data_IF_228666091891
#
_entry.id   IF_228666091891
#
_cell.length_a   1.000
_cell.length_b   1.000
_cell.length_c   1.000
_cell.angle_alpha   90.00
_cell.angle_beta   90.00
_cell.angle_gamma   90.00
#
_symmetry.space_group_name_H-M   'P 1'
#
loop_
_entity.id
_entity.type
_entity.pdbx_description
1 polymer ?
#
# COMPACT_ATOMS: atom_id res chain seq x y z
N UNK A 1 5.66 18.43 13.15
CA UNK A 1 5.87 16.40 12.68
C UNK A 1 5.14 16.37 11.76
N UNK A 2 5.60 15.23 10.76
CA UNK A 2 5.14 14.95 9.57
C UNK A 2 4.08 13.49 9.65
N UNK A 3 3.04 13.66 8.50
CA UNK A 3 2.07 12.65 8.76
C UNK A 3 2.61 11.28 8.53
N UNK A 4 2.18 10.04 8.64
CA UNK A 4 3.00 8.89 8.33
C UNK A 4 1.62 8.10 7.93
N UNK A 5 1.59 7.54 7.23
CA UNK A 5 0.36 6.99 6.60
C UNK A 5 1.00 5.11 6.17
N UNK A 6 0.22 4.34 7.43
CA UNK A 6 0.18 2.96 7.06
C UNK A 6 -1.15 2.44 6.17
N UNK A 7 -0.46 1.20 4.87
CA UNK A 7 -1.01 0.86 4.40
C UNK A 7 -1.18 -0.85 4.97
N UNK A 8 -2.46 -1.11 5.66
CA UNK A 8 -2.40 -2.23 5.75
C UNK A 8 -2.84 -3.43 4.52
N UNK A 9 -2.11 -4.76 4.96
CA UNK A 9 -2.31 -5.81 3.97
C UNK A 9 -3.42 -6.41 4.24
N UNK A 10 -4.04 -6.85 3.82
CA UNK A 10 -5.20 -7.98 3.46
C UNK A 10 -6.03 -7.99 4.73
N UNK A 11 -6.39 -6.76 5.10
CA UNK A 11 -7.61 -6.33 6.12
C UNK A 11 -8.73 -6.62 5.96
N UNK A 12 -10.14 -6.84 6.66
CA UNK A 12 -11.69 -6.49 5.98
C UNK A 12 -11.74 -7.56 4.70
N UNK A 13 -10.92 -8.56 4.53
CA UNK A 13 -11.23 -9.87 3.45
C UNK A 13 -11.32 -10.98 3.79
N UNK A 14 -12.31 -11.37 4.00
CA UNK A 14 -12.62 -12.84 4.54
C UNK A 14 -12.89 -13.23 5.90
N UNK A 15 -12.52 -13.64 6.85
CA UNK A 15 -11.76 -13.62 8.28
C UNK A 15 -11.42 -12.94 8.83
N UNK A 16 -10.44 -11.91 8.02
CA UNK A 16 -9.86 -11.07 8.66
C UNK A 16 -9.95 -9.70 9.03
N UNK A 17 -11.13 -9.45 9.73
CA UNK A 17 -11.82 -8.17 10.35
C UNK A 17 -11.13 -7.44 11.23
N UNK A 18 -10.91 -6.08 10.92
CA UNK A 18 -10.12 -5.23 11.27
C UNK A 18 -11.62 -3.93 11.36
N UNK A 19 -11.98 -3.51 11.93
CA UNK A 19 -12.96 -2.85 12.20
C UNK A 19 -12.33 -0.67 12.14
N UNK A 20 -12.14 -0.43 11.48
CA UNK A 20 -11.08 0.96 11.40
C UNK A 20 -11.94 2.03 12.79
N UNK A 21 -12.95 2.01 13.48
CA UNK A 21 -13.33 2.70 14.64
C UNK A 21 -12.43 2.10 15.72
N UNK A 22 -12.42 0.55 15.69
CA UNK A 22 -11.77 0.34 16.74
C UNK A 22 -9.90 0.28 16.52
N UNK A 23 -9.30 -0.14 15.75
CA UNK A 23 -7.98 0.47 15.19
C UNK A 23 -7.79 1.58 15.89
N UNK A 24 -8.76 2.90 15.41
CA UNK A 24 -8.49 4.25 15.58
C UNK A 24 -7.81 4.20 17.27
N UNK A 25 -9.30 3.86 17.78
CA UNK A 25 -9.41 3.99 19.79
C UNK A 25 -8.29 3.18 20.11
N UNK A 26 -7.55 2.27 19.53
CA UNK A 26 -6.12 1.03 19.72
C UNK A 26 -5.06 2.18 19.42
N UNK A 27 -4.91 2.55 18.40
CA UNK A 27 -3.79 3.57 17.97
C UNK A 27 -3.82 4.70 19.16
N UNK A 28 -4.98 5.63 19.07
CA UNK A 28 -5.14 6.71 20.31
C UNK A 28 -4.61 6.20 21.77
N UNK A 29 -4.72 5.22 21.64
CA UNK A 29 -4.86 4.66 23.75
C UNK A 29 -3.59 4.08 23.62
N UNK A 30 -3.03 3.73 22.73
CA UNK A 30 -1.24 3.40 22.10
C UNK A 30 -0.05 4.38 22.32
N UNK A 31 -0.85 5.76 21.96
CA UNK A 31 -0.04 7.10 22.13
C UNK A 31 0.11 7.47 20.43
N UNK A 32 -0.40 6.83 19.93
CA UNK A 32 -0.32 7.80 18.10
C UNK A 32 -1.09 8.98 18.31
N UNK A 33 -0.49 9.88 17.70
CA UNK A 33 -1.66 11.09 17.92
C UNK A 33 -2.01 11.55 16.38
N UNK A 34 -2.91 12.00 16.45
CA UNK A 34 -4.05 12.24 15.06
C UNK A 34 -3.91 11.03 14.63
N UNK A 35 -4.67 10.67 14.58
CA UNK A 35 -5.24 9.05 14.17
C UNK A 35 -6.25 9.15 12.99
N UNK A 36 -5.83 9.58 12.03
CA UNK A 36 -7.24 8.82 10.72
C UNK A 36 -7.76 8.08 10.46
N UNK A 37 -8.74 7.40 9.86
CA UNK A 37 -8.92 6.10 8.93
C UNK A 37 -9.17 6.58 7.54
N UNK A 38 -8.98 5.67 6.29
CA UNK A 38 -9.83 5.94 5.19
C UNK A 38 -9.77 4.89 4.53
N UNK A 39 -11.40 4.69 4.13
CA UNK A 39 -11.80 3.00 3.32
C UNK A 39 -11.73 1.72 4.29
N UNK A 40 -12.29 0.73 3.94
CA UNK A 40 -12.26 -0.50 5.31
C UNK A 40 -11.02 -1.50 4.45
N UNK A 41 -10.17 -0.78 3.53
CA UNK A 41 -9.08 -1.64 3.02
C UNK A 41 -8.25 -1.66 4.39
N UNK A 42 -8.28 -0.42 5.20
CA UNK A 42 -7.06 -0.39 6.00
C UNK A 42 -5.57 0.76 5.76
N UNK A 43 -6.08 2.00 5.53
CA UNK A 43 -5.35 2.99 5.49
C UNK A 43 -5.59 3.75 6.56
N UNK A 44 -4.56 4.13 7.56
CA UNK A 44 -4.43 4.63 8.60
C UNK A 44 -3.56 6.11 8.24
N UNK A 45 -3.75 7.13 9.11
CA UNK A 45 -2.94 8.45 9.25
C UNK A 45 -3.13 8.96 10.28
N UNK A 46 -1.03 9.41 10.63
CA UNK A 46 -1.12 9.64 12.29
C UNK A 46 0.29 10.79 11.95
N UNK A 47 0.23 11.52 13.05
CA UNK A 47 1.23 12.26 13.51
C UNK A 47 2.58 11.14 13.42
N UNK A 48 4.06 11.37 13.14
CA UNK A 48 5.02 10.51 13.03
C UNK A 48 5.40 10.40 15.05
N UNK A 49 4.87 11.78 15.75
CA UNK A 49 5.07 11.71 17.03
C UNK A 49 7.00 11.76 17.05
N UNK A 50 7.42 11.94 16.30
CA UNK A 50 9.50 12.26 16.53
C UNK A 50 9.66 10.22 16.57
N UNK A 51 9.26 9.88 15.77
CA UNK A 51 9.39 8.33 15.43
C UNK A 51 9.69 7.74 13.83
N UNK A 52 10.54 6.84 14.01
CA UNK A 52 10.40 6.78 12.17
C UNK A 52 9.48 5.94 12.06
N UNK A 53 9.52 5.78 10.12
CA UNK A 53 8.16 4.97 9.87
C UNK A 53 8.47 3.59 10.06
N UNK A 54 9.50 2.53 10.52
CA UNK A 54 9.96 1.44 10.57
C UNK A 54 9.52 1.29 12.50
N UNK A 55 9.75 2.30 13.47
CA UNK A 55 9.61 2.08 14.33
C UNK A 55 8.13 2.34 14.50
N UNK A 56 7.20 2.99 13.85
CA UNK A 56 5.65 3.23 14.19
C UNK A 56 4.83 2.36 13.03
N UNK A 57 5.86 1.71 12.21
CA UNK A 57 5.27 0.36 11.60
C UNK A 57 5.17 -0.74 12.24
N UNK A 58 6.29 -1.30 13.15
CA UNK A 58 6.57 -2.79 13.80
C UNK A 58 5.42 -2.45 15.40
N UNK A 59 5.18 -0.82 15.76
CA UNK A 59 4.51 -0.87 16.78
C UNK A 59 2.92 -1.09 16.61
N UNK A 60 2.54 -0.64 15.24
CA UNK A 60 0.78 -0.70 14.53
C UNK A 60 1.10 -2.38 14.61
N UNK A 61 1.65 -2.70 13.96
CA UNK A 61 1.89 -4.41 13.55
C UNK A 61 1.95 -5.16 14.92
N UNK A 62 2.83 -5.20 16.15
CA UNK A 62 2.44 -5.96 17.66
C UNK A 62 0.87 -5.01 17.84
N UNK A 63 0.40 -3.82 17.79
CA UNK A 63 -1.06 -3.94 18.18
C UNK A 63 -2.00 -4.17 18.12
N UNK A 64 -1.88 -4.46 16.33
CA UNK A 64 -2.99 -5.67 15.11
C UNK A 64 -2.87 -6.76 15.80
N UNK A 65 -1.66 -7.30 16.65
CA UNK A 65 -1.53 -8.82 16.69
C UNK A 65 -2.29 -9.13 17.42
N UNK A 66 -1.69 -8.19 18.88
CA UNK A 66 -2.58 -8.33 20.19
C UNK A 66 -4.15 -8.32 20.03
N UNK A 67 -4.69 -7.26 19.52
CA UNK A 67 -5.56 -6.89 19.55
C UNK A 67 -6.51 -8.01 18.77
N UNK A 68 -6.51 -8.78 17.49
CA UNK A 68 -7.15 -8.87 16.08
C UNK A 68 -6.45 -10.46 16.31
N UNK A 69 -5.26 -10.63 16.80
CA UNK A 69 -5.30 -12.30 17.10
C UNK A 69 -4.53 -12.83 15.97
N UNK A 70 -4.16 -11.99 14.62
CA UNK A 70 -3.49 -12.77 13.70
C UNK A 70 -2.63 -11.20 13.37
N UNK A 71 -1.50 -11.84 12.19
CA UNK A 71 -0.47 -10.97 11.87
C UNK A 71 -1.26 -10.23 10.72
N UNK A 72 -0.83 -8.20 10.85
CA UNK A 72 -1.09 -7.67 9.71
C UNK A 72 -0.32 -6.86 9.26
N UNK A 73 0.71 -7.08 8.24
CA UNK A 73 1.92 -6.53 7.49
C UNK A 73 1.36 -5.08 7.31
N UNK A 74 2.27 -4.14 7.42
CA UNK A 74 2.32 -2.55 7.58
C UNK A 74 3.12 -2.12 5.94
N UNK A 75 2.68 -1.76 5.17
CA UNK A 75 3.45 -0.67 4.64
C UNK A 75 3.63 0.43 4.80
N UNK A 76 4.48 1.60 5.28
CA UNK A 76 4.93 2.76 5.68
C UNK A 76 5.17 3.18 4.37
N UNK A 77 4.48 4.75 4.61
CA UNK A 77 4.82 5.90 3.59
C UNK A 77 4.67 7.08 4.61
N UNK A 78 5.40 8.13 3.37
CA UNK A 78 5.22 9.56 4.71
C UNK A 78 4.07 10.39 3.36
N UNK A 79 4.17 11.80 3.81
CA UNK A 79 3.41 12.54 2.32
C UNK A 79 4.30 12.62 1.40
N UNK A 80 5.20 12.80 1.59
CA UNK A 80 6.82 13.13 0.33
C UNK A 80 6.71 11.65 -0.12
N UNK A 81 6.46 11.01 0.41
CA UNK A 81 6.86 9.46 -0.23
C UNK A 81 5.33 9.60 -1.58
N UNK A 82 4.32 9.89 -0.99
CA UNK A 82 2.99 9.53 -1.89
C UNK A 82 3.30 10.72 -2.76
N UNK A 83 4.00 11.89 -2.64
CA UNK A 83 3.67 13.02 -4.05
C UNK A 83 4.47 12.57 -4.58
N UNK A 84 5.92 11.90 -4.59
CA UNK A 84 6.48 11.29 -5.51
C UNK A 84 6.36 10.06 -6.26
N UNK A 85 4.86 9.75 -5.71
CA UNK A 85 4.67 8.37 -6.55
C UNK A 85 3.88 9.12 -7.54
N UNK A 86 3.12 10.02 -7.07
CA UNK A 86 2.30 10.83 -7.91
C UNK A 86 2.79 11.41 -9.44
N UNK A 87 3.99 12.16 -8.57
CA UNK A 87 4.66 13.20 -9.65
C UNK A 87 5.56 12.09 -10.30
N UNK A 88 5.89 11.04 -9.92
CA UNK A 88 6.87 10.27 -11.05
C UNK A 88 6.00 8.98 -11.94
N UNK A 89 4.35 8.88 -11.89
CA UNK A 89 3.91 8.77 -12.56
C UNK A 89 4.02 8.01 -13.36
N UNK A 90 4.33 6.83 -14.23
CA UNK A 90 5.09 6.61 -15.71
C UNK A 90 4.05 6.03 -16.40
N UNK A 91 2.69 5.74 -15.91
CA UNK A 91 1.39 5.82 -16.97
C UNK A 91 0.35 6.81 -16.83
N UNK A 92 0.84 7.77 -17.68
CA UNK A 92 0.02 9.09 -17.17
C UNK A 92 -1.18 9.16 -18.18
N UNK A 93 -0.93 8.51 -19.00
CA UNK A 93 -2.45 7.90 -20.18
C UNK A 93 -3.39 7.36 -19.09
N UNK A 94 -2.86 6.41 -18.39
CA UNK A 94 -4.00 5.82 -17.57
C UNK A 94 -4.70 6.20 -16.46
N UNK A 95 -4.20 7.42 -15.59
CA UNK A 95 -4.94 8.15 -14.88
C UNK A 95 -6.62 8.33 -15.45
N UNK A 96 -7.04 8.55 -16.24
CA UNK A 96 -8.63 8.37 -16.76
C UNK A 96 -9.20 7.07 -16.40
N UNK A 97 -9.24 6.00 -16.52
CA UNK A 97 -9.43 4.69 -15.88
C UNK A 97 -8.99 4.56 -14.21
N UNK A 98 -8.53 5.27 -13.64
CA UNK A 98 -8.13 5.43 -12.26
C UNK A 98 -8.57 4.33 -11.16
N UNK A 99 -10.03 3.70 -11.61
CA UNK A 99 -10.18 2.08 -10.79
C UNK A 99 -9.64 0.98 -11.52
N UNK A 100 -8.81 0.96 -12.59
CA UNK A 100 -8.06 -0.06 -13.33
C UNK A 100 -6.65 0.16 -13.25
N UNK A 101 -6.22 1.35 -13.19
CA UNK A 101 -4.75 1.73 -12.23
C UNK A 101 -4.59 1.65 -10.81
N UNK A 102 -3.83 0.41 -10.57
CA UNK A 102 -3.82 -0.10 -9.24
C UNK A 102 -2.04 0.65 -9.24
N UNK A 103 -1.83 1.26 -8.10
CA UNK A 103 -0.12 1.15 -7.49
C UNK A 103 0.17 0.23 -6.38
N UNK A 104 0.72 -0.96 -6.55
CA UNK A 104 1.30 -1.78 -5.24
C UNK A 104 2.39 -0.94 -4.56
N UNK A 105 2.15 -1.22 -3.33
CA UNK A 105 3.30 -0.53 -2.27
C UNK A 105 4.05 -1.96 -1.95
N UNK A 106 5.33 -1.37 -1.92
CA UNK A 106 6.44 -2.67 -1.04
C UNK A 106 6.44 -2.48 -0.40
N UNK A 107 6.75 -3.30 0.83
CA UNK A 107 7.44 -3.34 2.05
C UNK A 107 9.21 -3.29 1.44
N UNK A 108 9.30 -3.85 0.71
CA UNK A 108 10.85 -3.68 -0.04
C UNK A 108 10.46 -3.90 -1.29
N UNK A 109 11.32 -3.25 -2.51
CA UNK A 109 11.54 -3.51 -3.79
C UNK A 109 11.68 -4.88 -3.95
N UNK A 110 11.42 -5.54 -5.07
CA UNK A 110 11.89 -6.41 -5.87
C UNK A 110 13.57 -5.73 -6.40
N UNK A 111 14.02 -7.57 -6.55
CA UNK A 111 15.70 -6.87 -7.00
C UNK A 111 15.64 -6.47 -8.30
N UNK A 112 16.34 -5.60 -9.15
CA UNK A 112 16.46 -4.75 -10.39
C UNK A 112 16.54 -6.24 -11.35
N UNK A 113 17.33 -6.55 -10.83
CA UNK A 113 17.78 -8.22 -12.11
C UNK A 113 16.52 -8.88 -12.46
N UNK A 114 15.60 -8.99 -11.04
CA UNK A 114 14.53 -10.06 -11.42
C UNK A 114 13.26 -8.74 -12.31
N UNK A 115 13.28 -7.78 -11.88
CA UNK A 115 12.02 -6.89 -12.74
C UNK A 115 13.01 -6.80 -14.17
N UNK A 116 13.72 -6.73 -14.41
CA UNK A 116 14.27 -7.07 -15.43
C UNK A 116 13.96 -7.59 -16.80
N UNK A 117 14.07 -9.12 -15.84
CA UNK A 117 13.78 -10.07 -16.38
C UNK A 117 12.43 -10.41 -17.12
N UNK A 118 11.61 -9.56 -16.34
CA UNK A 118 10.17 -9.35 -17.19
C UNK A 118 10.22 -8.84 -18.49
N UNK A 119 8.99 -9.63 -19.66
CA UNK A 119 9.00 -9.56 -20.34
C UNK A 119 7.71 -8.26 -20.75
N UNK A 120 7.50 -7.41 -21.30
CA UNK A 120 6.10 -6.79 -21.53
C UNK A 120 4.99 -7.63 -21.98
N UNK A 121 5.26 -8.01 -22.73
CA UNK A 121 4.50 -9.24 -24.00
C UNK A 121 3.73 -10.14 -23.31
N UNK A 122 4.49 -10.62 -21.73
CA UNK A 122 4.08 -12.13 -21.28
C UNK A 122 2.80 -11.61 -20.70
N UNK A 123 2.41 -9.89 -19.96
CA UNK A 123 1.71 -9.46 -19.18
C UNK A 123 0.56 -8.87 -20.18
N UNK A 124 0.53 -8.88 -21.71
CA UNK A 124 -0.58 -7.84 -22.21
C UNK A 124 -1.83 -8.58 -22.26
N UNK A 125 -3.17 -8.02 -21.75
CA UNK A 125 -3.15 -6.30 -22.26
C UNK A 125 -2.66 -5.44 -21.12
N UNK A 126 -2.33 -5.99 -20.48
CA UNK A 126 -1.98 -5.16 -18.83
C UNK A 126 -0.45 -4.77 -19.26
N UNK A 127 -0.41 -2.93 -18.93
CA UNK A 127 0.79 -2.11 -18.49
C UNK A 127 0.97 -2.22 -17.35
N UNK A 128 2.14 -2.25 -17.25
CA UNK A 128 3.18 -1.78 -16.01
C UNK A 128 4.34 -1.21 -15.94
N UNK A 129 4.98 -0.73 -15.07
CA UNK A 129 6.16 -0.34 -14.74
C UNK A 129 6.84 -0.53 -13.40
N UNK A 130 8.14 -0.65 -12.96
CA UNK A 130 8.44 -0.73 -11.58
C UNK A 130 9.32 0.63 -11.57
N UNK A 131 8.89 1.46 -10.23
CA UNK A 131 9.44 2.74 -10.04
C UNK A 131 9.93 2.28 -8.28
N UNK A 132 11.04 2.98 -7.92
CA UNK A 132 11.42 2.83 -6.82
C UNK A 132 10.60 1.80 -5.67
N UNK A 133 10.09 1.92 -4.65
CA UNK A 133 9.03 0.58 -3.88
C UNK A 133 8.12 0.46 -4.54
N UNK A 134 7.58 0.84 -5.57
CA UNK A 134 6.34 0.88 -6.26
C UNK A 134 6.71 0.00 -7.81
N UNK A 135 5.08 -0.78 -7.92
CA UNK A 135 4.82 -1.03 -9.00
C UNK A 135 3.53 -0.47 -9.19
N UNK A 136 3.47 0.21 -10.99
CA UNK A 136 2.52 0.73 -11.55
C UNK A 136 1.68 -0.17 -12.18
N UNK A 137 0.42 -0.71 -12.18
CA UNK A 137 0.08 -1.44 -13.37
C UNK A 137 -1.66 -1.04 -13.53
N UNK A 138 -1.95 -1.53 -15.17
CA UNK A 138 -2.96 -0.97 -15.97
C UNK A 138 -3.84 -1.99 -16.46
N UNK A 139 -4.81 -2.20 -15.86
CA UNK A 139 -5.67 -3.74 -16.00
C UNK A 139 -7.02 -3.74 -17.51
N UNK A 140 -7.09 -3.73 -18.39
CA UNK A 140 -7.96 -3.33 -19.13
C UNK A 140 -9.20 -3.80 -19.06
N UNK A 141 -9.26 -5.38 -18.91
CA UNK A 141 -10.67 -5.89 -18.65
C UNK A 141 -10.23 -6.15 -17.01
N UNK A 142 -9.67 -5.51 -16.26
CA UNK A 142 -10.57 -5.22 -14.61
C UNK A 142 -8.89 -5.65 -13.66
N UNK A 143 -8.98 -5.00 -12.43
CA UNK A 143 -7.67 -5.73 -11.70
C UNK A 143 -7.92 -6.99 -11.14
N UNK A 144 -9.03 -7.94 -11.22
CA UNK A 144 -8.76 -9.27 -10.91
C UNK A 144 -8.25 -9.71 -11.97
N UNK A 145 -7.82 -9.97 -13.16
CA UNK A 145 -7.62 -10.32 -14.31
C UNK A 145 -6.41 -10.19 -14.42
N UNK A 146 -5.71 -9.26 -13.34
CA UNK A 146 -4.25 -9.19 -13.16
C UNK A 146 -3.26 -10.03 -13.06
N UNK A 147 -2.31 -9.95 -13.48
CA UNK A 147 -0.94 -11.59 -13.16
C UNK A 147 -0.10 -10.50 -12.05
N UNK A 148 -0.31 -9.85 -11.71
CA UNK A 148 0.66 -9.43 -10.16
C UNK A 148 -0.26 -9.70 -9.03
N UNK A 149 -0.64 -10.75 -9.15
CA UNK A 149 -1.32 -11.42 -7.50
C UNK A 149 -0.29 -11.64 -6.79
N UNK A 150 -0.53 -11.46 -5.44
CA UNK A 150 0.25 -11.95 -4.19
C UNK A 150 1.16 -12.80 -4.59
N UNK A 151 0.86 -14.29 -5.04
CA UNK A 151 1.15 -15.36 -5.29
C UNK A 151 2.75 -15.08 -6.40
N UNK A 152 2.57 -14.50 -7.43
CA UNK A 152 3.38 -14.26 -8.35
C UNK A 152 4.36 -13.03 -7.84
N UNK A 153 4.27 -11.82 -7.21
CA UNK A 153 5.12 -11.25 -6.67
C UNK A 153 6.13 -11.54 -5.40
N UNK A 154 5.27 -13.01 -4.27
CA UNK A 154 5.80 -13.34 -3.71
C UNK A 154 7.05 -14.52 -4.83
N UNK A 155 6.60 -15.38 -5.00
CA UNK A 155 7.51 -16.29 -5.72
C UNK A 155 8.30 -15.96 -7.11
N UNK A 156 7.83 -14.64 -7.76
CA UNK A 156 8.73 -14.37 -8.93
C UNK A 156 9.66 -13.42 -8.63
N UNK A 157 9.18 -12.35 -7.83
CA UNK A 157 9.72 -11.44 -7.80
C UNK A 157 10.34 -11.22 -6.27
N UNK A 158 10.22 -12.15 -5.27
CA UNK A 158 10.51 -12.60 -3.66
C UNK A 158 9.84 -11.44 -2.83
N UNK A 159 8.98 -10.95 -3.35
CA UNK A 159 8.31 -9.68 -2.67
C UNK A 159 7.47 -10.32 -1.64
N UNK A 160 7.73 -10.18 -0.19
CA UNK A 160 7.14 -10.98 0.75
C UNK A 160 5.67 -9.74 1.39
N UNK A 161 6.02 -8.62 1.44
CA UNK A 161 5.31 -7.98 2.07
C UNK A 161 4.73 -6.57 0.74
N UNK A 162 4.01 -7.16 -0.12
CA UNK A 162 2.82 -5.61 -1.14
C UNK A 162 1.44 -5.25 -0.36
N UNK A 163 0.90 -4.22 -0.99
CA UNK A 163 -0.34 -4.07 -0.47
C UNK A 163 -1.04 -2.94 -1.75
N UNK A 164 -1.89 -3.29 -2.69
CA UNK A 164 -2.83 -2.48 -3.64
C UNK A 164 -3.31 -1.56 -3.41
N UNK A 165 -3.53 -0.25 -3.78
CA UNK A 165 -4.33 0.31 -3.87
C UNK A 165 -4.42 1.32 -5.19
N UNK A 166 -5.71 1.66 -5.56
CA UNK A 166 -6.26 1.81 -6.57
C UNK A 166 -5.67 4.11 -6.98
N UNK A 167 -6.02 3.85 -8.35
CA UNK A 167 -5.37 5.33 -8.49
C UNK A 167 -5.96 6.58 -7.69
N UNK A 168 -7.67 6.64 -8.06
CA UNK A 168 -8.45 7.45 -6.98
C UNK A 168 -8.01 7.50 -5.29
N UNK A 169 -7.93 6.13 -5.20
CA UNK A 169 -7.71 6.04 -2.97
C UNK A 169 -6.11 6.66 -3.26
N UNK A 170 -5.35 6.11 -4.08
CA UNK A 170 -3.58 7.11 -3.83
C UNK A 170 -3.86 8.65 -3.91
N UNK A 171 -4.93 9.23 -4.72
CA UNK A 171 -4.84 10.73 -4.37
C UNK A 171 -5.40 11.02 -3.58
N UNK A 172 -6.73 10.55 -2.91
CA UNK A 172 -6.63 10.06 -2.15
C UNK A 172 -6.34 10.59 -0.22
N UNK A 173 -5.55 9.75 -0.28
CA UNK A 173 -4.78 9.25 0.66
C UNK A 173 -3.33 10.80 0.47
N UNK A 174 -3.02 11.25 -0.19
CA UNK A 174 -2.02 11.90 -0.17
C UNK A 174 -2.94 13.27 0.22
N UNK A 175 -4.28 13.56 -0.02
CA UNK A 175 -4.90 15.01 0.24
C UNK A 175 -5.04 14.79 1.40
N UNK A 176 -5.95 13.39 2.11
CA UNK A 176 -5.67 13.87 3.47
C UNK A 176 -4.83 13.49 4.59
N UNK A 177 -3.75 13.24 3.61
CA UNK A 177 -1.89 13.51 4.25
C UNK A 177 -1.60 15.08 4.59
N UNK A 178 -2.11 15.94 3.90
CA UNK A 178 -1.70 17.69 3.94
C UNK A 178 -0.53 17.59 3.45
#
# INVERSE_FOLDING_TARGET
MGKQIALLRAVNVGKRQVPMGRLKELMGAAGFLEVATYLQSGNVFFADGGRSAAENGGRLEELLLEEFGFVVEVVMRSSAQLDGVIAANPLPGRVADARRYVVTFFGRAPEAGVVAGLRAEDFEPDEFAFLGDELYSWSPNGVHTSKFTPQFLSRRLGVQVATARNWNTVLKLRELAG
#
